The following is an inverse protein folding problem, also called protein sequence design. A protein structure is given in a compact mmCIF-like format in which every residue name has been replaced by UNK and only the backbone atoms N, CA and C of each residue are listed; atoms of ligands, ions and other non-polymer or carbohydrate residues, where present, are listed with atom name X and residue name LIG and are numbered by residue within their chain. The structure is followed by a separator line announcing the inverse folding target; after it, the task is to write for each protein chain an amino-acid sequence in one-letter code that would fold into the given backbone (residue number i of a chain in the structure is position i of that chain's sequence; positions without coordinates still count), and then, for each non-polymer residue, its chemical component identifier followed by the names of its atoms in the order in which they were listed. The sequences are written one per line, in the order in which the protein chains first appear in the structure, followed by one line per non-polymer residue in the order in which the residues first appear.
data_IF_348204025024
#
_entry.id   IF_348204025024
#
_cell.length_a   1.000
_cell.length_b   1.000
_cell.length_c   1.000
_cell.angle_alpha   90.00
_cell.angle_beta   90.00
_cell.angle_gamma   90.00
#
_symmetry.space_group_name_H-M   'P 1'
#
loop_
_entity.id
_entity.type
_entity.pdbx_description
1 polymer ?
#
# COMPACT_ATOMS: atom_id res chain seq x y z
N UNK A 1 14.07 12.71 -16.40
CA UNK A 1 13.53 12.57 -15.00
C UNK A 1 13.42 13.49 -14.33
N UNK A 2 14.59 14.15 -14.03
CA UNK A 2 15.51 14.73 -12.69
C UNK A 2 15.57 16.26 -13.28
N UNK A 3 15.57 16.72 -14.82
CA UNK A 3 16.11 18.11 -14.84
C UNK A 3 15.16 19.00 -14.75
N UNK A 4 15.08 20.23 -14.71
CA UNK A 4 13.72 20.83 -14.24
C UNK A 4 13.03 21.60 -15.44
N UNK A 5 11.90 20.92 -16.13
CA UNK A 5 11.05 21.34 -16.99
C UNK A 5 10.08 22.26 -16.62
N UNK A 6 10.06 23.53 -17.07
CA UNK A 6 8.69 24.56 -17.01
C UNK A 6 7.56 24.38 -17.86
N UNK A 7 7.86 23.81 -18.69
CA UNK A 7 7.22 23.61 -20.01
C UNK A 7 6.05 22.45 -20.16
N UNK A 8 6.06 21.93 -19.12
CA UNK A 8 5.07 20.27 -19.34
C UNK A 8 4.30 20.15 -18.19
N UNK A 9 3.11 21.00 -17.98
CA UNK A 9 2.24 20.62 -16.78
C UNK A 9 1.11 19.57 -17.85
N UNK A 10 0.69 19.47 -19.10
CA UNK A 10 0.32 18.80 -19.79
C UNK A 10 1.02 17.66 -20.13
N UNK A 11 0.10 16.04 -20.72
CA UNK A 11 0.29 14.57 -20.73
C UNK A 11 1.34 14.34 -21.86
N UNK A 12 0.68 15.17 -22.85
CA UNK A 12 0.54 14.43 -24.37
C UNK A 12 1.51 15.82 -24.84
N UNK A 13 2.28 15.90 -25.86
CA UNK A 13 2.55 14.23 -26.84
C UNK A 13 3.21 13.38 -25.41
N UNK A 14 3.05 12.20 -25.24
CA UNK A 14 4.45 11.43 -24.37
C UNK A 14 5.32 11.50 -25.05
N UNK A 15 6.56 11.97 -24.02
CA UNK A 15 7.90 11.49 -23.77
C UNK A 15 8.88 10.45 -23.35
N UNK A 16 8.20 9.51 -22.64
CA UNK A 16 8.71 8.52 -22.21
C UNK A 16 7.20 7.23 -22.21
N UNK A 17 7.57 7.13 -23.43
CA UNK A 17 6.02 5.65 -23.81
C UNK A 17 6.25 4.46 -22.96
N UNK A 18 7.80 4.37 -22.55
CA UNK A 18 7.93 2.68 -22.13
C UNK A 18 7.47 3.37 -20.42
N UNK A 19 7.32 4.27 -19.55
CA UNK A 19 6.65 4.98 -18.09
C UNK A 19 5.39 4.87 -18.45
N UNK A 20 4.81 5.14 -19.62
CA UNK A 20 3.43 5.16 -19.37
C UNK A 20 2.82 4.12 -19.91
N UNK A 21 3.32 2.87 -21.11
CA UNK A 21 2.75 1.72 -20.55
C UNK A 21 2.97 1.20 -19.14
N UNK A 22 3.85 0.98 -18.57
CA UNK A 22 4.43 0.08 -17.42
C UNK A 22 3.43 1.03 -16.34
N UNK A 23 2.69 2.00 -16.81
CA UNK A 23 1.85 2.54 -15.54
C UNK A 23 0.69 2.21 -15.88
N UNK A 24 0.46 1.70 -17.62
CA UNK A 24 -0.99 1.23 -17.90
C UNK A 24 -1.09 -0.49 -17.33
N UNK A 25 0.07 -0.97 -17.46
CA UNK A 25 -0.34 -2.42 -17.15
C UNK A 25 -0.36 -2.63 -15.47
N UNK A 26 0.21 -1.63 -14.87
CA UNK A 26 0.04 -1.34 -13.36
C UNK A 26 -1.60 -0.59 -12.83
N UNK A 27 -2.13 -0.08 -14.03
CA UNK A 27 -3.19 0.24 -13.47
C UNK A 27 -4.00 -1.04 -14.57
N UNK A 28 -4.40 -1.94 -14.99
CA UNK A 28 -4.96 -2.74 -15.53
C UNK A 28 -5.26 -3.87 -14.74
N UNK A 29 -4.35 -4.15 -13.73
CA UNK A 29 -4.07 -5.12 -12.36
C UNK A 29 -4.58 -4.06 -11.13
N UNK A 30 -5.27 -3.12 -11.32
CA UNK A 30 -5.90 -2.21 -10.05
C UNK A 30 -6.94 -3.92 -9.47
N UNK A 31 -7.15 -4.42 -8.00
CA UNK A 31 -7.34 -4.46 -7.42
C UNK A 31 -7.80 -3.70 -6.00
N UNK A 32 -9.27 -3.57 -5.39
CA UNK A 32 -9.51 -3.32 -4.41
C UNK A 32 -9.68 -4.34 -2.62
N UNK A 33 -9.83 -3.60 -1.85
CA UNK A 33 -9.45 -4.33 -0.61
C UNK A 33 -10.10 -5.68 -0.08
N UNK A 34 -11.99 -4.90 -0.43
CA UNK A 34 -12.99 -6.08 -0.33
C UNK A 34 -12.94 -7.26 -1.72
N UNK A 35 -11.96 -7.06 -2.44
CA UNK A 35 -12.19 -8.21 -3.39
C UNK A 35 -10.55 -9.24 -2.79
N UNK A 36 -10.16 -9.21 -1.82
CA UNK A 36 -8.78 -9.89 -1.30
C UNK A 36 -9.03 -9.55 0.44
N UNK A 37 -10.27 -9.29 1.08
CA UNK A 37 -10.55 -9.57 1.95
C UNK A 37 -10.71 -11.13 2.67
N UNK A 38 -10.52 -10.76 4.06
CA UNK A 38 -11.25 -12.54 4.56
C UNK A 38 -12.65 -12.97 4.11
N UNK A 39 -12.83 -14.15 4.19
CA UNK A 39 -14.29 -14.06 4.09
C UNK A 39 -15.18 -14.65 5.71
N UNK A 40 -15.49 -13.56 6.11
CA UNK A 40 -16.42 -13.86 7.37
C UNK A 40 -16.47 -15.33 7.58
N UNK A 41 -16.73 -16.59 6.89
CA UNK A 41 -16.70 -17.95 7.31
C UNK A 41 -15.54 -18.37 7.03
N UNK A 42 -14.88 -18.43 6.42
CA UNK A 42 -13.18 -18.57 6.67
C UNK A 42 -13.03 -19.67 7.55
N UNK A 43 -12.68 -20.67 7.74
CA UNK A 43 -11.76 -21.73 8.94
C UNK A 43 -10.27 -21.16 9.10
N UNK A 44 -10.09 -20.11 9.03
CA UNK A 44 -8.90 -19.48 9.48
C UNK A 44 -9.76 -18.10 10.21
N UNK A 45 -10.55 -18.40 10.95
CA UNK A 45 -11.45 -17.52 11.59
C UNK A 45 -10.42 -17.89 13.31
N UNK A 46 -10.38 -16.67 13.82
CA UNK A 46 -9.52 -16.36 15.29
C UNK A 46 -9.65 -18.19 15.77
N UNK A 47 -10.41 -18.65 15.99
CA UNK A 47 -10.30 -20.12 16.51
C UNK A 47 -10.18 -21.54 15.83
N UNK A 48 -9.76 -20.99 14.37
CA UNK A 48 -9.44 -22.15 13.71
C UNK A 48 -7.48 -22.32 13.66
N UNK A 49 -7.16 -21.60 13.96
CA UNK A 49 -5.36 -21.64 14.38
C UNK A 49 -4.73 -21.49 15.47
N UNK A 50 -3.94 -22.29 15.74
CA UNK A 50 -3.19 -21.82 17.08
C UNK A 50 -2.51 -20.56 17.70
N UNK A 51 -2.81 -20.30 18.41
CA UNK A 51 -2.98 -19.05 19.05
C UNK A 51 -1.18 -19.21 18.48
N UNK A 52 0.01 -19.12 18.88
CA UNK A 52 1.04 -18.78 18.30
C UNK A 52 1.49 -18.63 16.69
N UNK A 53 0.88 -19.21 16.20
CA UNK A 53 0.64 -18.94 14.76
C UNK A 53 -0.15 -17.71 14.52
N UNK A 54 -1.10 -17.68 15.16
CA UNK A 54 -2.14 -16.61 14.88
C UNK A 54 -1.39 -14.99 15.24
N UNK A 55 -1.05 -14.97 16.21
CA UNK A 55 0.16 -14.30 16.62
C UNK A 55 1.02 -13.63 15.58
N UNK A 56 1.81 -14.56 15.28
CA UNK A 56 2.88 -14.43 14.25
C UNK A 56 2.00 -14.28 13.23
N UNK A 57 1.15 -14.49 12.70
CA UNK A 57 0.65 -13.78 10.94
C UNK A 57 0.39 -12.56 11.63
N UNK A 58 -0.48 -11.99 12.52
CA UNK A 58 -0.75 -10.91 13.15
C UNK A 58 0.40 -9.85 13.41
N UNK A 59 1.09 -10.08 13.81
CA UNK A 59 2.75 -9.37 14.16
C UNK A 59 3.38 -9.18 12.68
N UNK A 60 3.05 -10.07 11.82
CA UNK A 60 3.75 -10.02 10.28
C UNK A 60 3.04 -8.92 9.15
N UNK A 61 1.63 -8.68 9.66
CA UNK A 61 0.47 -8.02 9.02
C UNK A 61 0.72 -6.65 9.35
N UNK A 62 0.57 -6.65 11.51
CA UNK A 62 1.21 -4.92 11.59
C UNK A 62 2.77 -4.52 11.65
N UNK A 63 3.20 -5.23 11.03
CA UNK A 63 4.74 -5.43 10.51
C UNK A 63 4.41 -4.57 9.43
N UNK A 64 3.95 -5.16 8.60
CA UNK A 64 3.60 -4.77 6.52
C UNK A 64 3.07 -3.11 6.95
N UNK A 65 1.72 -3.33 7.55
CA UNK A 65 1.00 -1.80 7.61
C UNK A 65 1.89 -0.38 8.17
N UNK A 66 2.89 -1.33 9.29
CA UNK A 66 3.64 0.25 10.00
C UNK A 66 4.38 0.41 9.61
N UNK A 67 5.34 0.03 8.08
CA UNK A 67 5.83 0.77 7.04
C UNK A 67 5.10 2.06 6.58
N UNK A 68 4.10 2.24 6.59
CA UNK A 68 3.25 3.19 6.00
C UNK A 68 2.65 4.62 7.26
N UNK A 69 3.29 4.52 8.50
CA UNK A 69 3.36 5.29 9.54
C UNK A 69 3.51 6.98 8.99
N UNK A 70 2.50 7.50 9.48
CA UNK A 70 2.93 9.26 9.14
C UNK A 70 4.32 9.64 9.50
N UNK A 71 5.46 10.33 8.71
CA UNK A 71 6.68 10.37 9.23
C UNK A 71 7.50 9.07 8.53
N UNK A 72 7.11 8.19 8.51
CA UNK A 72 7.80 6.30 7.76
C UNK A 72 8.72 7.05 7.16
N UNK A 73 9.83 5.91 6.28
CA UNK A 73 10.59 5.87 5.36
C UNK A 73 9.95 5.53 4.08
N UNK A 74 8.64 5.14 4.04
CA UNK A 74 8.35 4.65 2.84
C UNK A 74 7.67 6.24 2.30
N UNK A 75 6.69 6.82 3.42
CA UNK A 75 6.13 8.22 3.36
C UNK A 75 7.19 9.15 2.54
N UNK A 76 8.21 9.39 3.29
CA UNK A 76 8.74 10.05 3.14
C UNK A 76 10.19 9.99 1.44
N UNK A 77 9.96 8.93 1.38
CA UNK A 77 10.53 9.02 0.17
C UNK A 77 9.72 9.25 -1.13
N UNK A 78 8.36 8.71 -0.82
CA UNK A 78 7.50 9.62 -1.66
C UNK A 78 7.44 10.54 -1.81
N UNK A 79 7.38 11.44 -0.72
CA UNK A 79 7.14 12.42 -1.01
C UNK A 79 8.80 13.36 -1.36
N UNK A 80 9.95 13.13 -0.85
CA UNK A 80 11.25 13.31 -1.70
C UNK A 80 10.94 13.05 -3.42
N UNK A 81 11.23 11.66 -3.50
CA UNK A 81 11.05 11.69 -5.00
C UNK A 81 9.95 12.28 -5.85
N UNK A 82 8.46 12.35 -5.34
CA UNK A 82 7.32 12.89 -6.39
C UNK A 82 8.49 14.56 -6.31
N UNK A 83 8.61 15.13 -5.16
CA UNK A 83 9.08 16.69 -5.45
C UNK A 83 10.17 17.03 -6.66
N UNK A 84 10.73 15.79 -6.85
CA UNK A 84 11.75 15.49 -7.93
C UNK A 84 11.76 14.96 -9.18
N UNK A 85 10.86 14.61 -9.32
CA UNK A 85 9.78 14.26 -10.77
C UNK A 85 9.31 15.06 -11.59
N UNK A 86 9.32 15.40 -12.71
CA UNK A 86 9.31 16.70 -13.56
C UNK A 86 8.30 16.28 -14.37
N UNK A 87 8.54 14.68 -14.95
CA UNK A 87 8.29 13.59 -15.96
C UNK A 87 6.62 14.08 -15.67
N UNK A 88 5.45 14.25 -16.41
CA UNK A 88 3.89 13.61 -16.05
C UNK A 88 4.14 11.98 -15.92
N UNK A 89 4.71 11.25 -16.89
CA UNK A 89 4.21 10.26 -16.99
C UNK A 89 5.03 9.38 -15.74
N UNK A 90 6.20 9.61 -15.22
CA UNK A 90 6.61 9.37 -13.86
C UNK A 90 5.62 9.80 -12.71
N UNK A 91 5.12 10.78 -12.71
CA UNK A 91 4.52 11.25 -11.49
C UNK A 91 2.96 10.63 -11.55
N UNK A 92 2.22 10.18 -12.74
CA UNK A 92 1.03 9.35 -12.75
C UNK A 92 1.23 7.68 -12.35
N UNK A 93 2.61 7.05 -12.90
CA UNK A 93 2.54 6.06 -12.10
C UNK A 93 3.09 5.86 -11.00
N UNK A 94 3.78 6.84 -10.07
CA UNK A 94 4.45 6.82 -9.16
C UNK A 94 3.09 7.20 -7.77
N UNK A 95 2.08 8.05 -8.33
CA UNK A 95 0.67 7.98 -8.06
C UNK A 95 -0.42 7.09 -7.81
N UNK A 96 -0.16 6.57 -8.94
CA UNK A 96 -0.94 5.03 -9.09
C UNK A 96 -0.45 4.23 -8.36
N UNK A 97 1.24 3.87 -7.59
CA UNK A 97 1.63 2.47 -7.15
C UNK A 97 1.44 3.40 -5.32
N UNK A 98 1.48 4.64 -5.46
CA UNK A 98 1.28 4.88 -4.17
C UNK A 98 -0.48 4.88 -3.36
N UNK A 99 -1.19 4.87 -4.64
CA UNK A 99 -2.89 4.88 -4.52
C UNK A 99 -2.52 2.85 -4.25
N UNK A 100 -2.03 2.17 -5.15
CA UNK A 100 -2.41 0.69 -4.64
C UNK A 100 -1.50 0.13 -3.67
N UNK A 101 -0.89 1.19 -3.11
CA UNK A 101 0.03 0.87 -1.62
C UNK A 101 -0.99 0.92 -0.64
N UNK A 102 -1.89 2.21 -0.79
CA UNK A 102 -2.81 2.71 0.36
C UNK A 102 -3.97 1.22 0.67
N UNK A 103 -3.88 0.40 -0.34
CA UNK A 103 -4.62 -0.16 -0.63
C UNK A 103 -4.33 -2.14 -0.04
N UNK A 104 -2.76 -1.80 0.16
CA UNK A 104 -1.95 -3.45 0.81
C UNK A 104 -2.37 -2.61 2.24
N UNK A 105 -1.88 -1.72 2.86
CA UNK A 105 -1.83 -1.27 3.99
C UNK A 105 -3.42 -1.70 4.75
N UNK A 106 -4.60 -1.65 3.90
CA UNK A 106 -5.73 -1.54 4.16
C UNK A 106 -6.17 -2.77 4.64
N UNK A 107 -5.51 -3.90 3.44
CA UNK A 107 -5.77 -5.45 3.50
C UNK A 107 -5.27 -5.96 4.63
N UNK A 108 -3.66 -5.29 5.10
CA UNK A 108 -2.60 -5.47 6.26
C UNK A 108 -3.55 -5.28 7.40
N UNK A 109 -4.09 -4.13 7.93
CA UNK A 109 -5.26 -3.86 9.00
C UNK A 109 -6.42 -4.72 8.96
N UNK A 110 -7.06 -5.02 7.97
CA UNK A 110 -7.89 -5.83 7.56
C UNK A 110 -6.98 -7.31 7.78
N UNK A 111 -6.16 -7.94 8.00
CA UNK A 111 -5.86 -8.84 8.70
C UNK A 111 -5.53 -9.00 10.29
N UNK A 112 -5.06 -8.65 10.57
CA UNK A 112 -4.91 -7.52 11.83
C UNK A 112 -6.07 -7.48 12.31
N UNK A 113 -7.14 -7.19 12.12
CA UNK A 113 -8.35 -7.21 12.58
C UNK A 113 -9.06 -8.45 12.68
N UNK A 114 -9.34 -9.30 11.83
CA UNK A 114 -9.50 -10.52 11.57
C UNK A 114 -8.87 -12.01 12.69
N UNK A 115 -7.55 -11.50 12.84
CA UNK A 115 -7.07 -12.66 13.11
C UNK A 115 -6.53 -12.13 14.68
N UNK A 116 -7.17 -11.14 15.73
CA UNK A 116 -7.04 -10.42 16.80
C UNK A 116 -8.55 -10.26 17.05
N UNK A 117 -9.39 -9.96 16.57
CA UNK A 117 -11.07 -9.43 16.82
C UNK A 117 -10.79 -8.49 18.15
N UNK A 118 -11.67 -8.71 19.21
CA UNK A 118 -11.61 -7.66 19.91
C UNK A 118 -10.92 -7.57 21.00
N UNK A 119 -9.80 -8.12 21.21
CA UNK A 119 -8.63 -8.07 21.97
C UNK A 119 -8.14 -6.91 22.64
N UNK A 120 -7.89 -7.12 23.88
CA UNK A 120 -7.25 -5.50 23.86
C UNK A 120 -5.57 -5.62 23.65
N UNK A 121 -4.63 -6.92 22.91
CA UNK A 121 -3.61 -6.63 21.86
C UNK A 121 -4.36 -5.90 20.62
N UNK A 122 -5.47 -5.47 20.33
CA UNK A 122 -5.35 -4.60 19.12
C UNK A 122 -4.75 -3.04 19.16
N UNK A 123 -5.20 -2.38 20.56
CA UNK A 123 -4.66 -1.69 20.48
C UNK A 123 -3.16 -1.47 20.36
N UNK A 124 -2.70 -2.14 20.76
CA UNK A 124 -1.06 -2.54 21.03
C UNK A 124 -0.39 -2.87 20.06
N UNK A 125 -1.21 -3.14 18.75
CA UNK A 125 -0.58 -4.13 17.64
C UNK A 125 -0.42 -3.04 17.26
N UNK A 126 -1.68 -1.82 16.48
CA UNK A 126 -2.32 -0.77 16.25
C UNK A 126 -1.01 0.87 16.70
N UNK A 127 -0.88 0.38 17.90
CA UNK A 127 0.02 1.34 18.41
C UNK A 127 1.65 1.08 17.87
N UNK A 128 1.95 -0.06 17.60
CA UNK A 128 3.43 -0.40 16.78
C UNK A 128 3.08 -0.21 15.06
N UNK A 129 2.17 0.34 14.81
CA UNK A 129 1.87 0.90 13.22
C UNK A 129 2.13 2.51 13.28
#
# INVERSE_FOLDING_TARGET
LLTPSAKRFVLFPLVEPSLWESYKVQSEHFWTAEQCGVPPHDSLTHDGLPKPVRMCLARTAALFASTYRPGGVIQSAVLSISSRLHLPEARTALGWHVMQYNVHVEVACSIVDFLIGDSPLRGLLFDSV
#
